data_IF_781730475345
#
_entry.id   IF_781730475345
#
_cell.length_a   1.000
_cell.length_b   1.000
_cell.length_c   1.000
_cell.angle_alpha   90.00
_cell.angle_beta   90.00
_cell.angle_gamma   90.00
#
_symmetry.space_group_name_H-M   'P 1'
#
loop_
_entity.id
_entity.type
_entity.pdbx_description
1 polymer ?
#
# COMPACT_ATOMS: atom_id res chain seq x y z
N UNK A 1 -0.11 19.98 12.27
CA UNK A 1 -1.09 19.89 12.07
C UNK A 1 -1.85 20.28 10.95
N UNK A 2 -1.91 19.64 9.59
CA UNK A 2 -2.02 19.73 7.98
C UNK A 2 -3.27 19.24 8.00
N UNK A 3 -4.52 20.10 8.29
CA UNK A 3 -5.71 19.75 8.14
C UNK A 3 -6.60 21.17 8.16
N UNK A 4 -7.43 21.31 7.14
CA UNK A 4 -8.50 22.24 7.37
C UNK A 4 -9.63 21.98 8.56
N UNK A 5 -10.28 22.84 9.12
CA UNK A 5 -11.24 22.27 10.00
C UNK A 5 -12.36 23.41 9.29
N UNK A 6 -12.42 24.20 8.39
CA UNK A 6 -13.39 24.62 7.35
C UNK A 6 -14.12 23.19 7.29
N UNK A 7 -15.68 23.53 6.80
CA UNK A 7 -16.70 23.14 6.39
C UNK A 7 -16.33 22.65 5.12
N UNK A 8 -15.60 22.67 4.51
CA UNK A 8 -15.72 23.17 3.10
C UNK A 8 -14.20 21.99 3.10
N UNK A 9 -12.77 22.07 3.91
CA UNK A 9 -12.00 21.52 3.98
C UNK A 9 -12.49 20.18 4.80
N UNK A 10 -13.45 19.75 5.09
CA UNK A 10 -14.05 18.56 5.85
C UNK A 10 -14.53 17.74 4.57
N UNK A 11 -15.22 18.54 3.86
CA UNK A 11 -16.19 18.04 2.54
C UNK A 11 -15.07 17.31 1.96
N UNK A 12 -14.16 18.31 1.68
CA UNK A 12 -13.56 18.11 0.61
C UNK A 12 -12.16 16.37 0.82
N UNK A 13 -11.68 16.76 2.31
CA UNK A 13 -10.89 15.64 3.06
C UNK A 13 -11.94 14.55 2.73
N UNK A 14 -13.38 14.30 3.11
CA UNK A 14 -14.30 13.26 2.95
C UNK A 14 -13.61 12.08 1.13
N UNK A 15 -14.77 13.44 0.32
CA UNK A 15 -14.50 12.71 -1.08
C UNK A 15 -13.05 12.41 -1.56
N UNK A 16 -11.80 13.18 -1.21
CA UNK A 16 -10.83 12.94 -1.22
C UNK A 16 -10.27 10.89 -0.87
N UNK A 17 -10.74 10.96 0.57
CA UNK A 17 -11.03 9.97 0.95
C UNK A 17 -11.46 8.34 0.04
N UNK A 18 -12.92 9.11 -0.12
CA UNK A 18 -13.52 8.04 -1.09
C UNK A 18 -12.86 7.87 -2.40
N UNK A 19 -11.99 8.91 -3.06
CA UNK A 19 -11.99 8.25 -4.00
C UNK A 19 -10.55 7.64 -4.36
N UNK A 20 -9.55 8.07 -3.35
CA UNK A 20 -8.29 7.14 -3.25
C UNK A 20 -8.72 5.72 -2.74
N UNK A 21 -9.91 5.32 -2.09
CA UNK A 21 -10.25 4.34 -1.80
C UNK A 21 -10.77 3.41 -2.99
N UNK A 22 -11.77 4.06 -3.83
CA UNK A 22 -12.46 3.49 -5.10
C UNK A 22 -11.26 3.15 -6.30
N UNK A 23 -10.05 4.23 -6.66
CA UNK A 23 -8.79 3.99 -6.88
C UNK A 23 -8.41 2.49 -6.56
N UNK A 24 -7.98 2.62 -5.24
CA UNK A 24 -7.25 1.03 -4.77
C UNK A 24 -8.03 0.33 -5.27
N UNK A 25 -9.19 0.42 -5.01
CA UNK A 25 -10.07 -1.15 -5.55
C UNK A 25 -10.21 -1.70 -7.04
N UNK A 26 -10.22 -0.29 -7.51
CA UNK A 26 -10.31 -0.01 -9.04
C UNK A 26 -8.74 -0.97 -9.33
N UNK A 27 -7.53 -0.26 -8.82
CA UNK A 27 -5.96 -1.17 -9.19
C UNK A 27 -6.11 -2.49 -8.92
N UNK A 28 -6.50 -3.16 -7.71
CA UNK A 28 -6.82 -4.15 -7.26
C UNK A 28 -7.34 -4.94 -8.35
N UNK A 29 -8.85 -4.64 -8.56
CA UNK A 29 -9.39 -5.51 -9.54
C UNK A 29 -8.68 -6.04 -11.25
N UNK A 30 -7.97 -4.24 -11.66
CA UNK A 30 -7.55 -4.51 -12.71
C UNK A 30 -6.41 -5.32 -12.93
N UNK A 31 -5.85 -5.43 -12.05
CA UNK A 31 -4.48 -6.19 -11.86
C UNK A 31 -4.14 -7.64 -11.65
N UNK A 32 -5.67 -8.07 -11.05
CA UNK A 32 -6.10 -9.04 -10.55
C UNK A 32 -5.13 -9.70 -9.31
N UNK A 33 -4.53 -8.41 -8.49
CA UNK A 33 -3.90 -8.86 -7.44
C UNK A 33 -4.67 -9.50 -6.22
N UNK A 34 -4.07 -10.52 -5.73
CA UNK A 34 -4.60 -11.41 -4.49
C UNK A 34 -4.15 -11.19 -3.05
N UNK A 35 -4.55 -9.56 -2.88
CA UNK A 35 -4.13 -8.99 -1.88
C UNK A 35 -5.20 -7.95 -1.22
N UNK A 36 -5.31 -7.49 -0.11
CA UNK A 36 -6.62 -6.74 0.77
C UNK A 36 -6.38 -5.04 0.03
N UNK A 37 -7.48 -4.52 -0.15
CA UNK A 37 -7.04 -3.05 -0.22
C UNK A 37 -6.08 -2.34 1.14
N UNK A 38 -6.32 -2.99 2.35
CA UNK A 38 -5.12 -2.13 3.69
C UNK A 38 -3.74 -2.74 3.19
N UNK A 39 -3.33 -4.07 2.75
CA UNK A 39 -2.27 -4.56 2.53
C UNK A 39 -1.54 -3.67 1.14
N UNK A 40 -2.58 -3.24 -0.11
CA UNK A 40 -2.19 -2.45 -1.43
C UNK A 40 -1.53 -1.20 -0.71
N UNK A 41 -2.79 -0.49 0.30
CA UNK A 41 -2.29 1.07 0.44
C UNK A 41 -1.25 0.92 1.46
N UNK A 42 -0.71 -0.19 2.10
CA UNK A 42 0.64 -0.01 3.23
C UNK A 42 2.04 -0.24 2.05
N UNK A 43 1.65 -1.40 0.88
CA UNK A 43 2.50 -1.10 0.15
C UNK A 43 3.05 0.00 -0.51
N UNK A 44 2.00 0.57 -1.25
CA UNK A 44 2.68 1.55 -2.18
C UNK A 44 2.75 3.14 -1.34
N UNK A 45 2.60 3.25 0.27
CA UNK A 45 2.97 3.65 1.26
C UNK A 45 4.81 3.24 1.25
N UNK A 46 4.90 2.23 1.64
CA UNK A 46 6.16 1.56 1.96
C UNK A 46 7.23 1.89 0.72
N UNK A 47 6.40 1.87 -0.60
CA UNK A 47 7.39 1.85 -2.03
C UNK A 47 6.79 3.04 -2.75
N UNK A 48 6.69 3.79 -2.00
CA UNK A 48 6.22 5.00 -3.10
C UNK A 48 7.41 5.70 -3.83
N UNK A 49 8.56 5.29 -3.39
CA UNK A 49 9.49 5.83 -4.61
C UNK A 49 10.20 4.75 -5.00
N UNK A 50 9.89 3.86 -5.22
CA UNK A 50 10.35 2.25 -5.63
C UNK A 50 9.82 2.50 -7.19
N UNK A 51 10.80 2.35 -8.17
CA UNK A 51 10.64 2.57 -9.68
C UNK A 51 10.31 0.65 -10.22
N UNK A 52 9.17 0.21 -9.45
CA UNK A 52 8.78 -0.52 -10.16
C UNK A 52 6.99 -1.29 -10.45
N UNK A 53 6.65 -1.89 -10.46
CA UNK A 53 4.92 -2.17 -11.36
C UNK A 53 4.46 -2.44 -9.83
N UNK A 54 3.02 -2.24 -10.32
CA UNK A 54 2.03 -2.87 -9.35
C UNK A 54 2.04 -4.21 -8.82
N UNK A 55 2.08 -4.99 -9.82
CA UNK A 55 2.35 -6.25 -9.93
C UNK A 55 3.92 -6.83 -9.01
N UNK A 56 4.94 -6.50 -9.02
CA UNK A 56 6.11 -6.85 -8.88
C UNK A 56 5.81 -6.33 -7.44
N UNK A 57 5.56 -4.85 -7.23
CA UNK A 57 5.11 -4.69 -5.54
C UNK A 57 4.66 -5.76 -4.61
N UNK A 58 3.35 -6.19 -5.31
CA UNK A 58 2.77 -7.62 -4.41
C UNK A 58 3.47 -8.76 -4.59
N UNK A 59 3.66 -8.93 -5.74
CA UNK A 59 5.04 -10.42 -5.73
C UNK A 59 6.04 -10.44 -4.85
N UNK A 60 6.81 -9.15 -4.61
CA UNK A 60 7.90 -9.06 -3.63
C UNK A 60 7.29 -9.38 -2.05
N UNK A 61 5.96 -8.59 -1.91
CA UNK A 61 5.53 -8.37 -0.61
C UNK A 61 4.92 -9.90 -0.41
N UNK A 62 4.55 -11.16 -1.20
CA UNK A 62 4.09 -12.29 -0.72
C UNK A 62 4.99 -12.82 -0.56
N UNK A 63 5.95 -13.13 -1.23
CA UNK A 63 7.39 -13.42 -1.54
C UNK A 63 8.00 -13.27 -0.24
N UNK A 64 8.16 -12.33 0.36
CA UNK A 64 8.79 -12.35 1.60
C UNK A 64 8.19 -11.89 3.17
N UNK A 65 7.00 -12.98 2.69
CA UNK A 65 6.40 -13.95 3.87
C UNK A 65 6.97 -15.07 4.26
N UNK A 66 7.56 -14.50 6.00
CA UNK A 66 8.51 -15.12 6.99
C UNK A 66 8.74 -16.90 7.18
N UNK A 67 7.65 -17.77 6.02
CA UNK A 67 7.28 -19.30 6.45
C UNK A 67 8.66 -19.91 5.58
N UNK A 68 9.53 -18.87 4.60
CA UNK A 68 11.14 -19.51 4.54
C UNK A 68 12.01 -18.83 5.97
N UNK A 69 12.88 -20.14 6.37
CA UNK A 69 13.36 -20.33 7.58
C UNK A 69 14.66 -19.55 7.26
N UNK A 70 14.85 -18.18 7.05
CA UNK A 70 16.12 -17.38 6.38
C UNK A 70 16.95 -17.61 7.35
N UNK A 71 17.50 -18.50 7.67
CA UNK A 71 18.98 -19.48 7.94
C UNK A 71 19.99 -18.35 6.69
N UNK A 72 20.32 -17.20 8.16
CA UNK A 72 21.64 -16.54 8.04
C UNK A 72 21.53 -15.03 8.89
N UNK A 73 20.57 -15.38 9.66
CA UNK A 73 21.34 -14.35 10.35
C UNK A 73 22.71 -14.24 11.21
N UNK A 74 23.47 -13.44 10.70
CA UNK A 74 24.68 -13.00 11.12
C UNK A 74 24.79 -12.13 12.21
N UNK A 75 25.13 -12.95 13.57
CA UNK A 75 25.37 -12.49 14.81
C UNK A 75 26.17 -11.08 14.34
N UNK A 76 25.90 -10.26 15.09
CA UNK A 76 27.00 -8.70 14.70
C UNK A 76 27.43 -8.81 16.32
N UNK A 77 28.55 -8.86 16.61
CA UNK A 77 29.31 -8.77 17.85
C UNK A 77 29.56 -7.01 18.49
#
# INVERSE_FOLDING_TARGET
HFFGNSINAVKAQIWTAVCTYLLVLIAIRHHRLPVSPQIFLHLVETNIFEKITLDQLVANAILHDPEAPDSNQLILF
#
